data_IF_806533732967
#
_entry.id   IF_806533732967
#
_cell.length_a   1.000
_cell.length_b   1.000
_cell.length_c   1.000
_cell.angle_alpha   90.00
_cell.angle_beta   90.00
_cell.angle_gamma   90.00
#
_symmetry.space_group_name_H-M   'P 1'
#
loop_
_entity.id
_entity.type
_entity.pdbx_description
1 polymer ?
#
# COMPACT_ATOMS: atom_id res chain seq x y z
N UNK A 1 23.54 22.17 38.07
CA UNK A 1 22.66 20.82 37.95
C UNK A 1 23.01 20.84 36.46
N UNK A 2 23.39 19.71 35.49
CA UNK A 2 23.35 19.74 34.39
C UNK A 2 22.07 18.91 34.47
N UNK A 3 20.95 18.97 33.39
CA UNK A 3 20.07 18.74 32.63
C UNK A 3 20.17 17.99 31.36
N UNK A 4 20.40 16.53 31.17
CA UNK A 4 19.81 15.84 30.20
C UNK A 4 18.39 15.77 29.78
N UNK A 5 18.59 16.17 28.05
CA UNK A 5 17.66 16.73 27.19
C UNK A 5 17.60 15.71 26.06
N UNK A 6 16.58 14.41 25.86
CA UNK A 6 16.32 13.86 24.83
C UNK A 6 16.03 14.33 23.45
N UNK A 7 16.46 14.22 22.60
CA UNK A 7 15.74 14.11 20.86
C UNK A 7 14.46 13.70 20.95
N UNK A 8 13.35 13.61 20.15
CA UNK A 8 12.17 13.02 19.65
C UNK A 8 11.66 13.50 17.93
N UNK A 9 11.37 12.98 17.29
CA UNK A 9 11.09 12.52 16.08
C UNK A 9 9.73 12.89 15.97
N UNK A 10 8.84 13.70 15.23
CA UNK A 10 7.58 14.29 14.78
C UNK A 10 7.37 13.05 13.55
N UNK A 11 6.03 12.55 14.16
CA UNK A 11 5.69 11.78 12.89
C UNK A 11 6.07 12.33 11.42
N UNK A 12 5.59 13.29 11.30
CA UNK A 12 5.66 14.38 10.10
C UNK A 12 6.91 14.32 9.36
N UNK A 13 8.20 14.64 10.17
CA UNK A 13 9.48 14.30 9.96
C UNK A 13 9.95 12.98 9.56
N UNK A 14 9.61 11.82 10.33
CA UNK A 14 9.72 10.30 9.75
C UNK A 14 9.22 10.17 8.01
N UNK A 15 8.16 10.76 8.07
CA UNK A 15 7.58 10.34 6.87
C UNK A 15 7.87 11.57 5.89
N UNK A 16 8.62 12.49 6.38
CA UNK A 16 9.56 13.37 5.20
C UNK A 16 10.99 12.72 4.49
N UNK A 17 11.25 12.63 6.02
CA UNK A 17 12.47 11.99 5.33
C UNK A 17 12.52 10.39 4.60
N UNK A 18 11.46 10.17 5.19
CA UNK A 18 11.41 8.33 4.41
C UNK A 18 11.19 8.69 2.90
N UNK A 19 10.36 9.69 2.47
CA UNK A 19 9.43 9.78 1.47
C UNK A 19 10.70 10.51 0.28
N UNK A 20 11.59 11.58 0.94
CA UNK A 20 12.39 12.02 -0.07
C UNK A 20 13.75 11.37 0.15
N UNK A 21 13.60 10.19 0.24
CA UNK A 21 14.71 9.27 -0.18
C UNK A 21 14.47 8.50 -1.30
N UNK A 22 13.07 8.46 -1.92
CA UNK A 22 12.28 7.51 -3.10
C UNK A 22 12.24 9.04 -3.69
N UNK A 23 12.62 8.72 -5.48
CA UNK A 23 12.79 10.06 -6.06
C UNK A 23 11.16 10.18 -6.54
N UNK A 24 10.68 9.02 -7.32
CA UNK A 24 9.34 8.76 -7.56
C UNK A 24 8.99 7.27 -8.04
N UNK A 25 7.84 7.02 -8.51
CA UNK A 25 6.87 6.02 -8.18
C UNK A 25 7.88 4.60 -8.91
N UNK A 26 8.90 4.89 -10.13
CA UNK A 26 9.54 3.83 -10.44
C UNK A 26 10.73 4.02 -9.27
N UNK A 27 11.15 4.74 -8.42
CA UNK A 27 12.22 4.28 -7.50
C UNK A 27 11.55 3.60 -6.42
N UNK A 28 10.25 3.87 -6.01
CA UNK A 28 9.65 3.53 -4.99
C UNK A 28 9.10 1.71 -5.61
N UNK A 29 9.02 1.07 -6.33
CA UNK A 29 8.61 -0.27 -7.06
C UNK A 29 9.84 -0.68 -7.30
N UNK A 30 10.98 0.43 -7.70
CA UNK A 30 12.74 -0.37 -7.33
C UNK A 30 13.30 -1.36 -6.39
N UNK A 31 12.91 -0.22 -5.13
CA UNK A 31 13.08 -0.45 -3.77
C UNK A 31 12.77 -1.74 -2.99
N UNK A 32 10.65 -1.61 -3.64
CA UNK A 32 10.58 -3.04 -3.17
C UNK A 32 11.08 -4.18 -3.96
N UNK A 33 11.33 -4.30 -4.96
CA UNK A 33 11.66 -5.30 -5.72
C UNK A 33 12.95 -5.57 -5.29
N UNK A 34 14.09 -4.85 -4.43
CA UNK A 34 15.28 -5.02 -3.82
C UNK A 34 15.05 -5.61 -2.86
N UNK A 35 13.99 -5.11 -1.83
CA UNK A 35 13.34 -6.07 -0.63
C UNK A 35 13.25 -7.22 -1.12
N UNK A 36 12.49 -7.51 -2.31
CA UNK A 36 12.32 -8.89 -2.29
C UNK A 36 13.39 -9.83 -3.11
N UNK A 37 14.38 -9.51 -3.59
CA UNK A 37 15.70 -9.65 -3.97
C UNK A 37 16.62 -10.08 -2.51
N UNK A 38 16.63 -9.10 -1.73
CA UNK A 38 16.89 -9.42 -0.09
C UNK A 38 16.42 -10.41 0.87
N UNK A 39 14.91 -10.62 0.13
CA UNK A 39 14.42 -11.12 1.00
C UNK A 39 14.61 -12.97 0.49
N UNK A 40 15.52 -13.78 -0.48
CA UNK A 40 15.83 -13.94 -0.90
C UNK A 40 15.10 -15.02 -2.34
N UNK A 41 13.72 -14.04 -3.00
CA UNK A 41 13.12 -14.33 -3.82
C UNK A 41 13.50 -14.82 -5.25
N UNK A 42 13.35 -16.04 -5.57
CA UNK A 42 13.67 -16.50 -6.86
C UNK A 42 12.55 -15.56 -8.28
N UNK A 43 11.06 -15.31 -7.81
CA UNK A 43 10.76 -14.37 -8.44
C UNK A 43 9.46 -13.31 -7.58
N UNK A 44 9.59 -12.23 -8.67
CA UNK A 44 8.61 -11.14 -8.34
C UNK A 44 7.59 -10.57 -9.24
N UNK A 45 6.15 -11.19 -8.93
CA UNK A 45 5.08 -10.12 -9.88
C UNK A 45 4.68 -9.07 -9.25
N UNK A 46 4.91 -8.03 -10.28
CA UNK A 46 4.16 -6.76 -10.01
C UNK A 46 3.23 -6.71 -11.32
N UNK A 47 1.69 -6.79 -10.40
CA UNK A 47 0.30 -6.91 -11.17
C UNK A 47 -0.25 -5.36 -10.79
N UNK A 48 -0.76 -4.53 -11.54
CA UNK A 48 -1.45 -3.45 -11.49
C UNK A 48 -3.04 -3.67 -11.90
N UNK A 49 -3.85 -3.97 -11.04
CA UNK A 49 -5.50 -3.81 -11.47
C UNK A 49 -5.85 -2.46 -11.39
N UNK A 50 -5.67 -1.70 -12.27
CA UNK A 50 -5.87 -0.27 -12.47
C UNK A 50 -7.64 -0.21 -13.32
N UNK A 51 -8.37 -0.96 -13.04
CA UNK A 51 -9.33 -0.42 -14.58
C UNK A 51 -10.10 1.15 -14.59
N UNK A 52 -9.35 1.94 -13.32
CA UNK A 52 -10.23 3.71 -13.64
C UNK A 52 -8.64 4.23 -14.29
N UNK A 53 -9.39 5.22 -14.82
CA UNK A 53 -7.82 6.66 -14.51
C UNK A 53 -7.64 7.01 -13.28
N UNK A 54 -6.25 7.28 -12.99
CA UNK A 54 -5.35 7.61 -11.82
C UNK A 54 -5.27 9.33 -12.07
N UNK A 55 -6.24 10.08 -11.38
CA UNK A 55 -6.49 11.43 -11.30
C UNK A 55 -5.26 12.11 -10.21
N UNK A 56 -4.52 12.73 -11.13
CA UNK A 56 -3.18 13.46 -10.62
C UNK A 56 -3.83 14.65 -9.87
N UNK A 57 -3.08 15.13 -9.01
CA UNK A 57 -3.57 16.30 -8.36
C UNK A 57 -3.21 17.54 -9.35
N UNK A 58 -4.16 18.50 -9.61
CA UNK A 58 -3.81 19.63 -10.39
C UNK A 58 -4.40 19.20 -11.84
N UNK A 59 -4.90 17.87 -12.24
CA UNK A 59 -5.48 17.46 -13.54
C UNK A 59 -6.76 17.98 -13.40
N UNK A 60 -7.48 18.50 -15.07
CA UNK A 60 -8.60 18.72 -14.88
C UNK A 60 -9.52 17.50 -14.95
N UNK A 61 -10.61 16.88 -14.68
CA UNK A 61 -10.77 15.97 -14.15
C UNK A 61 -11.46 15.70 -15.13
N UNK A 62 -12.76 16.73 -15.41
CA UNK A 62 -12.98 16.57 -17.23
C UNK A 62 -12.21 15.90 -18.28
N UNK A 63 -11.24 15.72 -18.35
CA UNK A 63 -10.24 15.53 -19.29
C UNK A 63 -10.45 13.73 -19.20
N UNK A 64 -10.31 13.36 -17.83
CA UNK A 64 -9.93 11.96 -17.28
C UNK A 64 -11.00 11.44 -17.38
N UNK A 65 -12.28 12.33 -16.80
CA UNK A 65 -13.72 11.05 -16.79
C UNK A 65 -14.39 10.91 -18.48
N UNK A 66 -13.68 11.25 -19.15
CA UNK A 66 -14.54 11.37 -20.57
C UNK A 66 -13.44 9.90 -21.24
N UNK A 67 -12.94 9.33 -20.68
CA UNK A 67 -12.15 7.74 -20.78
C UNK A 67 -13.20 6.86 -20.04
N UNK A 68 -14.24 6.96 -18.82
CA UNK A 68 -15.05 6.29 -18.48
C UNK A 68 -16.38 5.90 -19.75
N UNK A 69 -16.80 4.41 -19.14
CA UNK A 69 -17.99 3.78 -20.17
C UNK A 69 -18.89 4.01 -19.62
N UNK A 70 -19.84 4.35 -20.31
CA UNK A 70 -21.35 4.34 -19.92
C UNK A 70 -21.76 3.33 -18.28
N UNK A 71 -21.09 1.65 -19.18
CA UNK A 71 -21.19 0.80 -17.66
C UNK A 71 -20.49 0.77 -16.62
N UNK A 72 -19.31 1.36 -16.44
CA UNK A 72 -18.39 2.42 -15.53
C UNK A 72 -18.67 2.54 -14.63
N UNK A 73 -19.70 4.00 -14.90
CA UNK A 73 -20.66 4.84 -14.93
C UNK A 73 -21.71 4.24 -14.21
N UNK A 74 -22.38 3.30 -14.75
CA UNK A 74 -23.60 2.44 -13.84
C UNK A 74 -22.99 1.46 -12.82
N UNK A 75 -21.70 0.82 -12.82
CA UNK A 75 -21.39 0.08 -11.76
C UNK A 75 -21.10 0.93 -10.46
N UNK A 76 -20.35 2.34 -10.87
CA UNK A 76 -19.79 3.07 -9.86
C UNK A 76 -20.99 3.73 -9.55
N UNK A 77 -22.21 4.19 -9.93
CA UNK A 77 -23.03 4.26 -9.23
C UNK A 77 -24.02 3.58 -8.10
N UNK A 78 -23.81 2.29 -8.79
CA UNK A 78 -24.68 1.47 -8.25
C UNK A 78 -23.82 0.90 -6.63
N UNK A 79 -22.52 0.83 -6.97
CA UNK A 79 -21.47 0.53 -5.53
C UNK A 79 -22.01 1.96 -4.48
N UNK A 80 -21.76 3.02 -5.11
CA UNK A 80 -21.95 4.35 -4.71
C UNK A 80 -23.17 4.06 -3.96
N UNK A 81 -24.49 3.60 -4.09
CA UNK A 81 -25.69 3.45 -3.47
C UNK A 81 -25.57 2.38 -2.52
N UNK A 82 -25.34 1.24 -2.67
CA UNK A 82 -25.09 0.45 -1.84
C UNK A 82 -23.96 0.34 -0.47
N UNK A 83 -23.08 1.60 -0.65
CA UNK A 83 -22.01 1.77 0.71
C UNK A 83 -22.17 3.05 1.65
N UNK A 84 -23.60 3.87 1.35
CA UNK A 84 -23.70 4.52 2.25
C UNK A 84 -24.83 4.47 2.61
N UNK A 85 -25.22 4.39 4.00
CA UNK A 85 -26.12 4.68 4.83
C UNK A 85 -25.87 5.97 5.17
N UNK A 86 -25.85 6.77 5.08
CA UNK A 86 -25.63 8.21 5.35
C UNK A 86 -26.87 8.84 4.30
N UNK A 87 -27.42 9.93 5.51
CA UNK A 87 -28.35 10.87 4.95
C UNK A 87 -28.43 11.98 3.51
N UNK A 88 -27.27 12.10 2.92
CA UNK A 88 -26.44 12.81 1.85
C UNK A 88 -26.15 11.78 0.84
N UNK A 89 -27.67 11.52 0.28
CA UNK A 89 -27.52 10.97 -1.53
C UNK A 89 -26.78 11.85 -2.34
N UNK A 90 -25.62 12.23 -2.54
CA UNK A 90 -25.16 13.08 -3.88
C UNK A 90 -24.65 12.55 -4.83
N UNK A 91 -25.91 12.37 -5.71
CA UNK A 91 -25.69 12.20 -6.78
C UNK A 91 -24.35 12.63 -7.44
N UNK A 92 -23.09 11.76 -7.75
CA UNK A 92 -21.78 12.17 -8.11
C UNK A 92 -21.89 12.06 -9.67
N UNK A 93 -22.55 10.93 -10.09
CA UNK A 93 -22.30 10.65 -11.22
C UNK A 93 -23.86 10.75 -12.01
N UNK A 94 -24.49 11.04 -13.29
CA UNK A 94 -25.48 11.36 -13.64
C UNK A 94 -25.32 11.05 -15.09
N UNK A 95 -25.75 9.98 -15.96
CA UNK A 95 -25.75 9.64 -17.07
C UNK A 95 -24.53 10.38 -18.23
N UNK A 96 -23.49 9.61 -17.93
CA UNK A 96 -22.68 10.45 -18.21
C UNK A 96 -21.78 11.61 -18.02
N UNK A 97 -22.11 11.56 -17.32
CA UNK A 97 -21.06 13.44 -16.82
C UNK A 97 -20.89 13.32 -14.84
N UNK A 98 -20.11 13.79 -14.55
CA UNK A 98 -20.24 14.38 -13.38
C UNK A 98 -20.59 15.67 -12.64
N UNK A 99 -21.89 16.25 -12.67
CA UNK A 99 -22.06 16.96 -11.71
C UNK A 99 -21.71 17.74 -10.84
N UNK A 100 -20.57 18.38 -11.14
CA UNK A 100 -19.23 18.81 -9.89
C UNK A 100 -20.38 20.16 -9.19
N UNK A 101 -21.42 20.80 -10.36
CA UNK A 101 -21.89 22.09 -9.26
C UNK A 101 -21.24 23.42 -9.68
N UNK A 102 -22.20 24.50 -9.13
CA UNK A 102 -21.39 25.99 -9.76
C UNK A 102 -20.44 26.53 -8.84
N UNK A 103 -20.85 25.82 -7.39
CA UNK A 103 -19.95 26.39 -6.45
C UNK A 103 -18.65 25.84 -6.03
N UNK A 104 -17.14 26.63 -6.26
CA UNK A 104 -16.12 25.88 -6.26
C UNK A 104 -15.57 25.08 -4.85
N UNK A 105 -15.75 24.99 -4.07
CA UNK A 105 -15.90 24.29 -3.19
C UNK A 105 -16.55 22.73 -2.57
N UNK A 106 -18.08 22.88 -3.47
CA UNK A 106 -18.92 21.86 -3.70
C UNK A 106 -18.21 20.97 -4.64
N UNK A 107 -17.46 21.81 -5.93
CA UNK A 107 -16.43 21.50 -7.02
C UNK A 107 -15.27 20.26 -6.19
N UNK A 108 -14.85 20.90 -5.60
CA UNK A 108 -13.69 20.67 -5.10
C UNK A 108 -13.67 18.85 -4.00
N UNK A 109 -14.67 19.43 -3.25
CA UNK A 109 -15.42 18.09 -2.57
C UNK A 109 -16.24 17.09 -2.98
N UNK A 110 -16.78 17.59 -4.42
CA UNK A 110 -16.68 16.15 -4.95
C UNK A 110 -16.32 15.63 -5.61
N UNK A 111 -14.82 16.42 -6.28
CA UNK A 111 -13.81 15.73 -6.70
C UNK A 111 -12.89 15.13 -5.86
N UNK A 112 -12.76 15.21 -4.50
CA UNK A 112 -12.26 14.48 -3.59
C UNK A 112 -12.99 13.33 -3.62
N UNK A 113 -14.15 12.81 -3.66
CA UNK A 113 -15.31 12.25 -3.51
C UNK A 113 -15.06 10.98 -4.25
N UNK A 114 -15.23 11.86 -5.76
CA UNK A 114 -14.55 10.76 -6.88
C UNK A 114 -13.63 10.33 -6.76
N UNK A 115 -11.96 10.65 -6.82
CA UNK A 115 -10.95 10.31 -6.29
C UNK A 115 -11.05 9.29 -5.43
N UNK A 116 -11.62 9.27 -4.18
CA UNK A 116 -11.59 8.23 -3.20
C UNK A 116 -12.73 6.95 -3.62
N UNK A 117 -13.60 6.83 -4.73
CA UNK A 117 -14.68 6.30 -5.10
C UNK A 117 -13.42 5.10 -6.45
N UNK A 118 -13.33 6.21 -7.21
CA UNK A 118 -12.18 4.97 -8.46
C UNK A 118 -10.71 4.17 -7.53
N UNK A 119 -10.28 5.35 -6.62
CA UNK A 119 -9.54 4.50 -5.83
C UNK A 119 -9.02 3.33 -5.30
N UNK A 120 -10.80 3.29 -4.91
CA UNK A 120 -11.13 1.88 -4.20
C UNK A 120 -10.93 0.24 -4.92
N UNK A 121 -10.70 0.94 -6.25
CA UNK A 121 -10.76 -0.05 -7.73
C UNK A 121 -9.55 -0.06 -8.35
N UNK A 122 -8.51 0.56 -7.93
CA UNK A 122 -7.27 0.08 -8.03
C UNK A 122 -6.31 0.01 -7.21
N UNK A 123 -5.99 -1.38 -7.65
CA UNK A 123 -4.57 -2.04 -7.21
C UNK A 123 -3.12 -2.04 -7.54
N UNK A 124 -2.39 -1.92 -6.62
CA UNK A 124 -1.14 -2.92 -7.26
C UNK A 124 -0.99 -3.45 -6.09
N UNK A 125 -0.56 -4.75 -6.69
CA UNK A 125 0.15 -6.11 -6.09
C UNK A 125 1.61 -6.43 -6.52
N UNK A 126 2.41 -6.37 -4.86
CA UNK A 126 3.76 -6.91 -5.54
C UNK A 126 3.81 -8.27 -4.44
N UNK A 127 3.77 -9.31 -5.28
CA UNK A 127 4.01 -10.53 -4.76
C UNK A 127 5.89 -11.41 -5.30
N UNK A 128 6.09 -11.84 -4.01
CA UNK A 128 7.02 -12.14 -4.00
C UNK A 128 7.56 -13.76 -3.53
N UNK A 129 7.97 -14.59 -3.79
CA UNK A 129 8.69 -15.85 -3.28
C UNK A 129 9.56 -15.98 -2.59
N UNK A 130 10.21 -15.06 -1.77
CA UNK A 130 10.98 -14.99 -1.02
C UNK A 130 10.90 -15.53 0.76
N UNK A 131 11.73 -14.90 1.93
CA UNK A 131 11.85 -15.65 2.96
C UNK A 131 10.51 -15.42 3.81
N UNK A 132 9.91 -14.73 3.59
CA UNK A 132 8.88 -14.12 3.95
C UNK A 132 8.97 -13.56 5.38
N UNK A 133 8.32 -12.64 6.52
CA UNK A 133 8.13 -12.31 7.99
C UNK A 133 7.67 -13.13 8.51
N UNK A 134 8.26 -13.46 9.96
CA UNK A 134 8.36 -13.46 11.36
C UNK A 134 7.05 -12.31 12.25
N UNK A 135 5.89 -12.61 13.01
CA UNK A 135 5.69 -11.89 13.67
C UNK A 135 7.24 -10.58 14.43
N UNK A 136 8.13 -11.23 14.75
CA UNK A 136 8.90 -10.73 15.50
C UNK A 136 9.66 -9.75 14.64
N UNK A 137 9.94 -10.27 13.48
CA UNK A 137 10.68 -9.09 12.23
C UNK A 137 9.70 -8.15 12.03
N UNK A 138 8.63 -8.45 11.62
CA UNK A 138 7.19 -7.44 11.66
C UNK A 138 7.27 -6.44 12.65
N UNK A 139 7.30 -6.86 14.03
CA UNK A 139 7.37 -5.63 14.81
C UNK A 139 8.75 -5.14 15.34
N UNK A 140 9.95 -5.70 14.87
CA UNK A 140 11.20 -5.36 15.48
C UNK A 140 12.04 -4.68 14.44
N UNK A 141 11.97 -5.37 13.15
CA UNK A 141 12.82 -4.89 12.18
C UNK A 141 12.05 -4.06 10.93
N UNK A 142 11.12 -4.61 10.78
CA UNK A 142 9.46 -3.83 9.89
C UNK A 142 9.39 -2.58 9.97
N UNK A 143 8.66 -2.51 11.82
CA UNK A 143 8.48 -1.60 12.58
C UNK A 143 9.56 -0.34 12.66
N UNK A 144 10.64 -0.57 12.55
CA UNK A 144 11.95 0.05 12.99
C UNK A 144 12.40 0.85 11.70
N UNK A 145 12.82 2.14 11.69
CA UNK A 145 13.27 2.73 10.93
C UNK A 145 14.52 3.62 10.75
N UNK A 146 15.22 2.73 10.49
CA UNK A 146 16.91 3.50 10.36
C UNK A 146 17.82 2.09 10.90
N UNK A 147 17.11 0.83 10.70
CA UNK A 147 17.72 -0.13 11.41
C UNK A 147 18.83 -0.36 10.58
N UNK A 148 19.87 -0.73 11.65
CA UNK A 148 20.99 -1.31 11.14
C UNK A 148 21.41 -2.34 10.71
N UNK A 149 20.08 -3.34 10.55
CA UNK A 149 19.99 -4.88 10.72
C UNK A 149 20.68 -5.53 9.21
N UNK A 150 20.50 -4.77 7.86
CA UNK A 150 21.25 -4.92 6.49
C UNK A 150 23.11 -4.70 6.74
N UNK A 151 23.33 -3.75 7.62
CA UNK A 151 24.71 -3.10 7.69
C UNK A 151 25.62 -4.34 8.00
N UNK A 152 24.53 -5.05 9.30
CA UNK A 152 25.14 -6.08 9.99
C UNK A 152 25.41 -7.53 9.51
N UNK A 153 23.84 -7.64 8.83
CA UNK A 153 23.87 -8.93 7.75
C UNK A 153 23.28 -8.64 6.47
N UNK A 154 25.16 -8.14 6.15
CA UNK A 154 25.34 -8.03 4.62
C UNK A 154 24.62 -9.04 3.14
N UNK A 155 24.71 -10.18 4.13
CA UNK A 155 24.40 -11.31 2.85
C UNK A 155 23.04 -11.46 3.62
N UNK A 156 22.53 -12.60 2.49
CA UNK A 156 21.13 -13.33 2.47
C UNK A 156 21.39 -15.08 2.89
N UNK A 157 19.93 -15.65 3.41
CA UNK A 157 20.38 -16.56 3.42
C UNK A 157 21.05 -17.74 2.57
N UNK A 158 20.70 -17.28 1.26
CA UNK A 158 21.42 -17.68 0.02
C UNK A 158 22.37 -17.20 -0.20
N UNK A 159 23.04 -16.51 0.29
CA UNK A 159 24.01 -15.42 0.13
C UNK A 159 24.33 -14.78 -0.97
N UNK A 160 23.29 -14.07 -1.19
CA UNK A 160 22.99 -12.56 -2.01
C UNK A 160 23.34 -11.33 -1.41
N UNK A 161 24.46 -10.76 -1.57
CA UNK A 161 24.57 -9.57 -1.31
C UNK A 161 23.56 -8.74 -1.25
N UNK A 162 22.93 -8.41 0.09
CA UNK A 162 21.78 -7.55 0.42
C UNK A 162 21.83 -5.93 -0.04
N UNK A 163 21.06 -5.05 -0.99
CA UNK A 163 21.30 -3.68 -1.58
C UNK A 163 20.54 -3.00 -0.54
N UNK A 164 19.99 -3.19 0.02
CA UNK A 164 19.26 -2.14 0.95
C UNK A 164 20.23 -1.54 2.64
N UNK A 165 20.16 -0.52 2.56
CA UNK A 165 21.89 -0.13 3.79
C UNK A 165 20.69 0.29 4.77
N UNK A 166 19.11 1.78 4.54
CA UNK A 166 19.24 2.51 5.27
C UNK A 166 18.01 1.86 6.63
N UNK A 167 17.34 1.30 5.87
CA UNK A 167 15.94 1.13 6.30
C UNK A 167 15.03 1.79 6.67
N UNK A 168 14.64 2.55 5.36
CA UNK A 168 13.70 3.19 5.19
C UNK A 168 13.37 2.68 3.64
N UNK A 169 13.60 1.90 3.63
CA UNK A 169 12.87 1.50 1.43
C UNK A 169 11.43 1.06 2.04
N UNK A 170 10.94 1.19 2.80
CA UNK A 170 9.28 1.00 3.37
C UNK A 170 8.39 1.67 3.09
N UNK A 171 8.88 3.52 3.01
CA UNK A 171 8.56 3.96 2.57
C UNK A 171 8.14 4.36 1.70
N UNK A 172 8.68 3.40 0.32
CA UNK A 172 8.52 3.37 -0.88
C UNK A 172 6.67 3.38 -0.90
N UNK A 173 6.08 2.82 0.09
CA UNK A 173 4.59 1.86 0.10
C UNK A 173 4.24 3.52 0.23
N UNK A 174 4.40 4.21 0.83
CA UNK A 174 3.70 5.76 1.42
C UNK A 174 3.93 6.45 -0.23
N UNK A 175 4.86 6.16 -1.04
CA UNK A 175 4.67 6.72 -2.47
C UNK A 175 3.88 6.07 -3.50
N UNK A 176 3.45 5.11 -3.43
CA UNK A 176 2.70 4.71 -3.91
C UNK A 176 1.09 4.63 -3.71
N UNK A 177 0.81 4.53 -2.42
CA UNK A 177 -0.73 3.83 -1.96
C UNK A 177 -0.94 5.32 -0.60
N UNK A 178 -1.92 5.62 -0.09
CA UNK A 178 -2.65 5.80 0.92
C UNK A 178 -2.54 5.06 2.20
N UNK A 179 -2.72 3.83 1.78
CA UNK A 179 -2.67 2.64 2.57
C UNK A 179 -2.19 1.14 2.20
N UNK A 180 -1.70 0.70 2.95
CA UNK A 180 -0.90 -0.63 2.41
C UNK A 180 -1.49 -2.09 3.72
N UNK A 181 -1.81 -2.98 3.11
CA UNK A 181 -1.35 -4.11 3.26
C UNK A 181 -0.30 -4.92 2.74
N UNK A 182 0.03 -5.96 3.94
CA UNK A 182 1.13 -6.45 3.62
C UNK A 182 0.72 -8.38 4.42
N UNK A 183 0.86 -9.01 3.53
CA UNK A 183 0.37 -10.37 4.02
C UNK A 183 1.91 -11.35 3.80
N UNK A 184 2.44 -11.97 4.31
CA UNK A 184 3.71 -12.69 4.93
C UNK A 184 3.67 -13.88 5.44
N UNK A 185 4.63 -15.06 5.41
CA UNK A 185 5.03 -15.66 6.00
C UNK A 185 6.11 -16.64 5.38
N UNK A 186 7.04 -17.08 6.60
CA UNK A 186 7.62 -18.13 6.31
C UNK A 186 7.41 -19.33 6.77
N UNK A 187 8.23 -20.48 5.55
CA UNK A 187 7.78 -21.93 6.23
C UNK A 187 7.75 -22.30 7.52
N UNK A 188 6.63 -23.18 7.47
CA UNK A 188 6.38 -23.54 9.07
C UNK A 188 5.92 -22.43 10.05
N UNK A 189 5.42 -21.11 9.64
CA UNK A 189 4.82 -20.06 10.45
C UNK A 189 3.54 -19.82 10.38
N UNK A 190 2.73 -19.58 11.13
CA UNK A 190 1.64 -18.85 10.74
C UNK A 190 1.26 -17.79 9.56
N UNK A 191 0.42 -17.24 8.94
CA UNK A 191 0.54 -16.26 8.60
C UNK A 191 0.07 -14.75 8.74
N UNK A 192 0.92 -14.03 8.86
CA UNK A 192 0.57 -12.43 9.54
C UNK A 192 0.25 -11.34 8.21
N UNK A 193 -0.77 -10.84 8.67
CA UNK A 193 -1.27 -9.49 7.80
C UNK A 193 -1.37 -8.31 8.41
N UNK A 194 0.00 -7.25 7.77
CA UNK A 194 0.53 -6.14 8.85
C UNK A 194 -0.18 -5.28 7.77
N UNK A 195 -1.11 -4.10 8.40
CA UNK A 195 -1.84 -2.89 7.92
C UNK A 195 -1.28 -1.83 8.46
N UNK A 196 -0.95 -0.95 7.25
CA UNK A 196 -0.92 0.64 7.87
C UNK A 196 -1.47 1.90 6.94
N UNK A 197 -2.58 2.63 7.73
CA UNK A 197 -2.67 4.04 6.57
C UNK A 197 -1.65 5.33 7.36
N UNK A 198 -1.10 5.46 5.78
CA UNK A 198 0.03 6.42 5.62
C UNK A 198 -0.66 7.88 6.36
N UNK A 199 -1.76 8.40 6.26
CA UNK A 199 -2.22 9.17 6.59
C UNK A 199 -2.48 9.48 8.82
N UNK A 200 -1.97 8.44 9.17
CA UNK A 200 -1.40 8.22 10.57
C UNK A 200 -0.35 9.62 11.21
N UNK A 201 0.78 9.35 9.74
CA UNK A 201 1.35 10.44 10.41
C UNK A 201 1.68 11.62 10.10
N UNK A 202 0.28 11.96 9.58
CA UNK A 202 -0.09 13.46 9.62
C UNK A 202 -0.89 14.07 10.72
N UNK A 203 -1.37 13.03 11.49
CA UNK A 203 -2.38 13.29 12.78
C UNK A 203 -2.05 12.93 13.48
N UNK A 204 -0.42 11.97 14.30
CA UNK A 204 0.18 11.82 14.83
C UNK A 204 0.96 13.07 15.06
N UNK A 205 1.34 13.26 16.91
CA UNK A 205 2.53 14.56 17.05
C UNK A 205 3.82 13.40 16.95
N UNK A 206 4.33 12.35 17.54
CA UNK A 206 5.49 11.75 17.62
C UNK A 206 5.23 10.24 16.39
N UNK A 207 6.63 9.65 16.05
CA UNK A 207 6.53 8.44 15.35
C UNK A 207 5.98 7.40 16.02
N UNK A 208 6.11 7.72 17.83
CA UNK A 208 5.67 6.46 18.33
C UNK A 208 3.99 6.14 18.46
N UNK A 209 3.55 7.62 18.27
CA UNK A 209 2.18 7.28 18.21
C UNK A 209 1.18 6.50 16.70
N UNK A 210 2.20 6.44 15.74
CA UNK A 210 2.00 5.45 14.46
C UNK A 210 2.06 3.97 15.03
N UNK A 211 0.68 3.80 14.71
CA UNK A 211 0.43 2.11 15.04
C UNK A 211 -0.27 1.43 13.83
N UNK A 212 0.47 0.86 13.12
CA UNK A 212 0.30 -0.74 12.16
C UNK A 212 -0.77 -1.53 12.81
N UNK A 213 -1.83 -2.08 12.19
CA UNK A 213 -2.07 -3.18 12.89
C UNK A 213 -1.65 -4.48 12.74
N UNK A 214 -1.61 -5.49 13.11
CA UNK A 214 -0.90 -6.74 13.10
C UNK A 214 -1.83 -8.05 13.42
N UNK A 215 -2.13 -8.92 12.58
CA UNK A 215 -3.16 -9.98 12.61
C UNK A 215 -2.45 -11.31 12.18
N UNK A 216 -3.05 -12.35 12.78
CA UNK A 216 -2.60 -13.46 12.29
C UNK A 216 -4.18 -14.57 11.20
N UNK A 217 -3.45 -15.03 10.19
CA UNK A 217 -4.49 -14.60 9.10
C UNK A 217 -5.06 -16.24 9.01
N UNK A 218 -6.41 -16.85 8.82
CA UNK A 218 -6.60 -17.88 8.99
C UNK A 218 -6.58 -18.64 7.30
N UNK A 219 -6.23 -19.95 7.30
CA UNK A 219 -6.05 -20.17 6.01
C UNK A 219 -7.70 -20.34 5.00
N UNK A 220 -8.50 -20.05 5.37
CA UNK A 220 -10.04 -20.14 4.72
C UNK A 220 -9.69 -18.03 4.06
N UNK A 221 -9.26 -17.06 4.24
CA UNK A 221 -8.77 -15.94 4.40
C UNK A 221 -7.91 -16.20 3.34
N UNK A 222 -6.68 -16.78 3.58
CA UNK A 222 -5.30 -16.71 2.67
C UNK A 222 -6.11 -17.40 1.36
N UNK A 223 -7.16 -18.32 1.13
CA UNK A 223 -7.77 -18.80 0.21
C UNK A 223 -8.19 -17.73 -0.48
N UNK A 224 -9.24 -17.20 -0.19
CA UNK A 224 -9.61 -15.68 -0.88
C UNK A 224 -8.79 -14.87 -1.43
N UNK A 225 -7.60 -14.31 -0.67
CA UNK A 225 -6.58 -13.58 -1.24
C UNK A 225 -5.84 -13.91 -2.27
N UNK A 226 -5.56 -15.51 -2.15
CA UNK A 226 -5.13 -16.40 -3.45
C UNK A 226 -5.76 -16.03 -4.40
N UNK A 227 -7.40 -16.76 -4.29
CA UNK A 227 -8.05 -16.74 -5.00
C UNK A 227 -8.24 -15.14 -6.36
N UNK A 228 -8.27 -14.20 -5.13
CA UNK A 228 -8.31 -12.59 -6.18
C UNK A 228 -6.80 -12.48 -6.83
N UNK A 229 -5.33 -13.08 -6.64
CA UNK A 229 -4.28 -13.20 -7.50
C UNK A 229 -4.23 -14.31 -8.28
N UNK A 230 -5.11 -15.21 -8.47
CA UNK A 230 -5.20 -15.93 -9.75
C UNK A 230 -5.80 -15.72 -10.68
N UNK A 231 -7.33 -15.50 -10.48
CA UNK A 231 -8.19 -14.77 -10.88
C UNK A 231 -7.96 -14.11 -12.59
N UNK A 232 -6.44 -12.53 -12.02
CA UNK A 232 -6.11 -11.90 -12.02
C UNK A 232 -5.12 -12.18 -13.47
N UNK A 233 -4.53 -13.54 -12.72
CA UNK A 233 -2.99 -14.01 -13.34
C UNK A 233 -2.98 -15.77 -13.79
N UNK A 234 -3.10 -15.81 -14.92
CA UNK A 234 -3.23 -17.41 -15.72
C UNK A 234 -1.82 -17.99 -14.84
N UNK A 235 -0.96 -17.49 -14.09
CA UNK A 235 0.42 -18.10 -13.74
C UNK A 235 -0.34 -18.76 -12.13
N UNK A 236 0.46 -20.08 -11.88
CA UNK A 236 0.48 -20.74 -10.63
C UNK A 236 1.69 -20.02 -9.85
N UNK A 237 1.35 -18.54 -9.82
CA UNK A 237 2.82 -18.05 -9.35
C UNK A 237 3.56 -18.43 -7.97
N UNK A 238 2.20 -18.44 -6.88
CA UNK A 238 2.53 -18.72 -5.27
C UNK A 238 1.63 -19.32 -5.03
N UNK A 239 2.23 -20.41 -4.40
CA UNK A 239 1.23 -21.52 -3.40
C UNK A 239 1.69 -20.87 -1.74
N UNK A 240 0.99 -20.09 -1.54
CA UNK A 240 0.98 -19.57 0.05
C UNK A 240 1.09 -20.83 0.91
N UNK A 241 0.01 -21.70 0.67
CA UNK A 241 -0.26 -23.04 1.74
C UNK A 241 0.99 -23.34 2.50
N UNK A 242 2.13 -23.62 1.15
CA UNK A 242 3.06 -24.62 1.60
C UNK A 242 4.40 -24.12 1.58
N UNK A 243 4.27 -22.77 1.31
CA UNK A 243 5.52 -21.82 0.84
C UNK A 243 5.87 -20.38 1.54
N UNK A 244 7.08 -20.07 1.50
CA UNK A 244 6.92 -18.11 2.31
C UNK A 244 6.90 -17.22 1.16
N UNK A 245 6.69 -16.21 1.48
CA UNK A 245 6.52 -15.16 0.66
C UNK A 245 5.74 -14.08 1.08
N UNK A 246 5.71 -13.07 0.65
CA UNK A 246 5.22 -11.69 0.89
C UNK A 246 4.19 -11.39 -0.33
N UNK A 247 3.27 -10.71 -0.09
CA UNK A 247 1.80 -10.20 -0.84
C UNK A 247 2.16 -9.23 -0.47
N UNK A 248 2.28 -7.46 -0.95
CA UNK A 248 2.11 -6.40 -0.95
C UNK A 248 0.82 -5.72 -1.66
N UNK A 249 -0.18 -5.37 -1.02
CA UNK A 249 -1.45 -4.68 -1.09
C UNK A 249 -1.49 -3.12 -0.93
N UNK A 250 -1.46 -2.23 -2.65
CA UNK A 250 -1.42 -1.10 -2.35
C UNK A 250 -2.48 -0.29 -2.56
#
# INVERSE_FOLDING_TARGET
MVKEVAFSVSAKAARLIGRENITDVSGALTELVKNSYDADAESVLINYDIPFPIIEEGQDISDNINVLSAEDFEFLNSEYIENKNSATKIRIFSNENIELGSNEENKKNKLETVKEVLSKYNHIYIVDNGTGMTEEILSTVWMNIGTSDKEKNTTSKKGRQKTGAKGIGRFALDKLSTATEVYTRQIDNSLYRWRLNWELFEKAELIDDVKAELEIIDDKTMAQISEMFIKSNENEFIDFENNSGTIIHL
#
